data_IF_521765636966
#
_entry.id   IF_521765636966
#
_cell.length_a   1.000
_cell.length_b   1.000
_cell.length_c   1.000
_cell.angle_alpha   90.00
_cell.angle_beta   90.00
_cell.angle_gamma   90.00
#
_symmetry.space_group_name_H-M   'P 1'
#
loop_
_entity.id
_entity.type
_entity.pdbx_description
1 polymer ?
#
# COMPACT_ATOMS: atom_id res chain seq x y z
N UNK A 1 -1.15 -10.21 9.06
CA UNK A 1 -2.37 -9.44 8.19
C UNK A 1 -3.03 -8.21 8.09
N UNK A 2 -2.11 -7.57 8.01
CA UNK A 2 -2.23 -5.90 7.98
C UNK A 2 -3.63 -5.84 6.93
N UNK A 3 -4.84 -5.89 7.11
CA UNK A 3 -5.85 -5.17 6.32
C UNK A 3 -5.73 -3.72 6.18
N UNK A 4 -5.12 -3.63 5.24
CA UNK A 4 -5.09 -2.16 4.56
C UNK A 4 -6.68 -1.67 4.17
N UNK A 5 -6.75 -0.82 4.92
CA UNK A 5 -8.73 -0.36 5.09
C UNK A 5 -8.47 0.14 3.60
N UNK A 6 -9.94 -0.80 3.09
CA UNK A 6 -10.66 0.05 1.87
C UNK A 6 -10.72 1.29 2.01
N UNK A 7 -10.58 2.60 1.16
CA UNK A 7 -10.99 3.83 1.64
C UNK A 7 -11.99 3.92 1.43
N UNK A 8 -12.35 4.90 2.49
CA UNK A 8 -14.15 5.01 3.15
C UNK A 8 -14.33 5.20 1.53
N UNK A 9 -15.65 5.16 1.47
CA UNK A 9 -16.46 5.49 0.16
C UNK A 9 -16.53 7.52 1.01
N UNK A 10 -15.81 7.70 -0.07
CA UNK A 10 -15.51 9.31 -0.27
C UNK A 10 -13.90 9.71 -1.42
N UNK A 11 -13.37 8.27 -0.65
CA UNK A 11 -11.81 9.23 -1.03
C UNK A 11 -11.28 9.15 -2.58
N UNK A 12 -12.24 8.01 -3.19
CA UNK A 12 -11.97 8.86 -4.83
C UNK A 12 -12.81 9.44 -5.47
N UNK A 13 -13.83 9.74 -5.15
CA UNK A 13 -15.00 10.91 -5.29
C UNK A 13 -13.74 12.17 -5.30
N UNK A 14 -13.45 12.72 -4.31
CA UNK A 14 -12.56 13.67 -3.49
C UNK A 14 -11.26 13.87 -4.78
N UNK A 15 -10.87 12.54 -5.20
CA UNK A 15 -9.67 12.55 -6.04
C UNK A 15 -10.28 13.17 -6.96
N UNK A 16 -11.49 12.38 -7.67
CA UNK A 16 -12.17 12.80 -9.33
C UNK A 16 -12.27 14.20 -8.97
N UNK A 17 -12.98 15.06 -8.13
CA UNK A 17 -13.28 16.17 -7.73
C UNK A 17 -11.77 17.32 -7.62
N UNK A 18 -11.02 16.86 -7.39
CA UNK A 18 -9.69 17.39 -7.15
C UNK A 18 -8.86 17.47 -8.58
N UNK A 19 -8.94 16.49 -9.48
CA UNK A 19 -8.51 16.15 -10.80
C UNK A 19 -9.20 16.87 -11.91
N UNK A 20 -10.64 16.80 -11.49
CA UNK A 20 -11.35 18.05 -12.50
C UNK A 20 -10.95 19.75 -11.96
N UNK A 21 -11.18 20.04 -10.61
CA UNK A 21 -10.20 21.38 -10.07
C UNK A 21 -8.96 21.53 -10.52
N UNK A 22 -7.91 20.42 -10.92
CA UNK A 22 -6.81 20.73 -11.31
C UNK A 22 -6.71 20.50 -12.89
N UNK A 23 -7.75 20.71 -13.48
CA UNK A 23 -7.83 20.46 -15.21
C UNK A 23 -7.30 19.13 -15.43
N UNK A 24 -6.44 18.02 -14.73
CA UNK A 24 -5.90 16.53 -14.69
C UNK A 24 -7.06 15.86 -15.53
N UNK A 25 -6.48 14.93 -16.70
CA UNK A 25 -6.97 13.73 -17.03
C UNK A 25 -7.20 12.87 -15.80
N UNK A 26 -8.31 11.95 -16.02
CA UNK A 26 -8.41 10.51 -15.00
C UNK A 26 -7.83 9.60 -15.42
N UNK A 27 -6.41 9.80 -16.32
CA UNK A 27 -5.58 8.59 -15.87
C UNK A 27 -4.51 8.71 -15.32
N UNK A 28 -4.78 7.90 -14.06
CA UNK A 28 -4.30 8.19 -12.83
C UNK A 28 -2.88 7.44 -12.67
N UNK A 29 -2.84 6.50 -14.26
CA UNK A 29 -1.88 5.89 -14.18
C UNK A 29 -0.63 6.69 -15.41
N UNK A 30 -1.22 7.47 -15.69
CA UNK A 30 -0.15 8.16 -16.83
C UNK A 30 0.37 9.38 -16.03
N UNK A 31 -0.44 9.80 -14.76
CA UNK A 31 0.03 10.97 -14.55
C UNK A 31 1.23 11.12 -13.66
N UNK A 32 2.08 12.05 -14.23
CA UNK A 32 3.52 11.87 -13.34
C UNK A 32 3.23 12.64 -12.01
N UNK A 33 4.95 12.41 -11.21
CA UNK A 33 4.35 12.45 -10.00
C UNK A 33 4.61 13.80 -9.16
N UNK A 34 4.82 15.02 -9.72
CA UNK A 34 4.37 16.31 -9.45
C UNK A 34 3.13 16.65 -9.23
N UNK A 35 1.77 15.90 -10.47
CA UNK A 35 1.14 15.95 -10.86
C UNK A 35 0.33 15.04 -9.72
N UNK A 36 0.38 14.29 -9.53
CA UNK A 36 0.16 13.37 -8.37
C UNK A 36 0.09 14.00 -7.40
N UNK A 37 1.23 14.55 -7.04
CA UNK A 37 1.58 15.01 -5.84
C UNK A 37 0.33 16.69 -5.36
N UNK A 38 0.28 17.03 -6.29
CA UNK A 38 -0.58 18.39 -6.51
C UNK A 38 -2.01 17.58 -6.09
N UNK A 39 -2.36 16.18 -6.97
CA UNK A 39 -3.93 16.16 -6.85
C UNK A 39 -4.20 15.41 -4.77
N UNK A 40 -3.06 14.53 -4.63
CA UNK A 40 -2.88 13.97 -3.14
C UNK A 40 -3.03 15.66 -2.27
N UNK A 41 -2.52 16.37 -2.40
CA UNK A 41 -2.85 18.00 -1.85
C UNK A 41 -4.47 18.34 -1.80
N UNK A 42 -4.76 18.49 -3.14
CA UNK A 42 -5.89 19.11 -3.37
C UNK A 42 -7.15 17.93 -2.72
N UNK A 43 -7.12 16.46 -2.73
CA UNK A 43 -7.77 15.93 -2.22
C UNK A 43 -8.16 15.58 -0.61
N UNK A 44 -6.63 16.06 -0.38
CA UNK A 44 -6.54 15.97 1.40
C UNK A 44 -7.11 16.86 1.78
N UNK A 45 -7.34 18.11 1.19
CA UNK A 45 -7.95 19.38 1.69
C UNK A 45 -9.71 19.17 1.10
N UNK A 46 -9.91 18.86 0.09
CA UNK A 46 -11.47 18.21 0.23
C UNK A 46 -11.80 17.27 1.52
N UNK A 47 -11.08 16.02 1.61
CA UNK A 47 -11.51 15.25 2.47
C UNK A 47 -11.45 15.71 3.90
N UNK A 48 -10.01 16.57 4.37
CA UNK A 48 -10.34 17.38 5.41
C UNK A 48 -11.68 18.44 5.96
N UNK A 49 -11.83 18.92 4.56
CA UNK A 49 -13.24 20.07 4.95
C UNK A 49 -14.52 19.03 4.89
N UNK A 50 -14.41 17.60 4.77
CA UNK A 50 -15.63 16.91 4.60
C UNK A 50 -15.39 16.62 6.16
N UNK A 51 -14.12 16.54 7.10
CA UNK A 51 -14.07 16.03 8.26
C UNK A 51 -13.36 14.71 8.27
N UNK A 52 -12.58 13.97 7.23
CA UNK A 52 -12.01 12.89 6.87
C UNK A 52 -10.79 13.32 7.89
N UNK A 53 -10.62 12.19 8.86
CA UNK A 53 -9.11 11.84 9.07
C UNK A 53 -8.17 11.20 8.33
N UNK A 54 -7.18 11.81 7.92
CA UNK A 54 -6.11 11.11 6.99
C UNK A 54 -4.80 10.75 7.31
N UNK A 55 -5.20 9.25 7.63
CA UNK A 55 -4.20 8.07 8.30
C UNK A 55 -2.61 8.34 7.45
N UNK A 56 -1.68 7.90 8.01
CA UNK A 56 -0.17 8.07 7.46
C UNK A 56 -0.39 7.10 6.35
N UNK A 57 -0.14 7.50 4.77
CA UNK A 57 -0.07 6.57 3.89
C UNK A 57 -1.13 6.09 3.45
N UNK A 58 -2.41 7.26 3.63
CA UNK A 58 -3.79 7.40 2.97
C UNK A 58 -3.42 7.60 1.51
N UNK A 59 -2.50 8.42 0.90
CA UNK A 59 -2.12 8.55 -0.40
C UNK A 59 -1.74 7.35 -1.22
N UNK A 60 -1.07 6.60 -0.60
CA UNK A 60 -0.43 5.36 -1.18
C UNK A 60 -2.21 4.22 -1.25
N UNK A 61 -2.84 4.22 -0.38
CA UNK A 61 -4.08 3.76 -0.47
C UNK A 61 -4.77 4.18 -1.71
N UNK A 62 -4.84 5.59 -1.20
CA UNK A 62 -5.61 6.39 -2.63
C UNK A 62 -5.19 5.92 -4.32
N UNK A 63 -3.40 5.47 -4.11
CA UNK A 63 -3.24 4.99 -5.18
C UNK A 63 -3.56 3.70 -6.06
N UNK A 64 -3.77 2.90 -5.03
CA UNK A 64 -3.79 1.22 -4.71
C UNK A 64 -5.25 1.86 -5.33
N UNK A 65 -6.35 2.42 -5.33
CA UNK A 65 -7.64 2.42 -5.13
C UNK A 65 -8.21 3.07 -6.85
N UNK A 66 -7.23 4.10 -7.19
CA UNK A 66 -7.31 4.20 -8.55
C UNK A 66 -6.21 3.52 -9.35
N UNK A 67 -5.77 2.57 -8.95
CA UNK A 67 -5.13 1.62 -10.13
C UNK A 67 -4.06 2.15 -10.18
N UNK A 68 -3.38 3.03 -9.70
CA UNK A 68 -2.00 3.29 -10.05
C UNK A 68 -1.07 2.62 -9.32
N UNK A 69 -0.12 2.55 -10.09
CA UNK A 69 1.41 2.18 -9.67
C UNK A 69 2.12 2.69 -8.72
N UNK A 70 2.12 2.16 -7.49
CA UNK A 70 3.00 3.12 -6.38
C UNK A 70 4.08 3.36 -6.34
N UNK A 71 5.09 4.50 -7.20
CA UNK A 71 6.44 4.60 -7.19
C UNK A 71 7.46 4.01 -6.16
N UNK A 72 6.99 3.93 -4.55
CA UNK A 72 7.40 3.25 -3.78
C UNK A 72 7.13 1.92 -3.49
N UNK A 73 6.17 1.12 -4.10
CA UNK A 73 6.04 0.02 -4.33
C UNK A 73 7.16 -0.84 -5.45
N UNK A 74 8.30 -0.32 -5.00
CA UNK A 74 8.85 -1.88 -5.19
C UNK A 74 8.27 -3.35 -4.42
N UNK A 75 7.82 -4.09 -4.85
CA UNK A 75 7.16 -5.04 -4.34
C UNK A 75 8.18 -5.89 -3.75
N UNK A 76 8.10 -5.32 -2.38
CA UNK A 76 8.55 -6.57 -1.49
C UNK A 76 7.86 -8.13 -1.49
N UNK A 77 7.66 -8.28 -2.38
CA UNK A 77 7.12 -9.86 -2.08
C UNK A 77 8.30 -10.50 -2.78
N UNK A 78 9.58 -10.46 -2.80
CA UNK A 78 10.27 -11.29 -3.19
C UNK A 78 11.12 -11.32 -1.60
N UNK A 79 10.67 -10.86 -0.56
CA UNK A 79 10.97 -11.20 0.59
C UNK A 79 10.34 -12.42 1.87
N UNK A 80 9.12 -12.31 1.25
CA UNK A 80 8.02 -13.19 1.52
C UNK A 80 8.27 -14.30 1.71
N UNK A 81 8.93 -15.07 0.83
CA UNK A 81 9.03 -16.53 0.46
C UNK A 81 10.30 -16.92 0.88
N UNK A 82 11.21 -16.18 1.13
CA UNK A 82 12.47 -16.76 2.26
C UNK A 82 12.57 -17.21 3.33
N UNK A 83 11.15 -16.95 4.40
CA UNK A 83 10.67 -17.39 5.81
C UNK A 83 10.18 -18.55 6.13
N UNK A 84 9.84 -19.18 5.18
CA UNK A 84 8.94 -20.36 4.88
C UNK A 84 10.20 -21.86 4.31
N UNK A 85 11.37 -21.78 5.02
CA UNK A 85 12.10 -22.88 5.00
C UNK A 85 13.34 -23.11 6.14
N UNK A 86 12.20 -22.70 7.09
CA UNK A 86 12.84 -23.23 8.61
C UNK A 86 11.71 -24.16 9.21
N UNK A 87 11.43 -25.43 8.92
CA UNK A 87 11.10 -26.26 10.15
C UNK A 87 11.04 -27.50 9.29
N UNK A 88 11.88 -27.98 8.60
CA UNK A 88 12.42 -29.51 8.52
C UNK A 88 14.42 -29.26 9.06
N UNK A 89 15.40 -29.95 10.04
CA UNK A 89 14.94 -30.48 11.05
C UNK A 89 16.07 -30.24 12.07
N UNK A 90 15.63 -29.86 12.91
CA UNK A 90 16.66 -30.56 14.28
C UNK A 90 15.88 -31.26 15.45
N UNK A 91 16.80 -32.50 15.40
CA UNK A 91 16.43 -33.07 16.78
C UNK A 91 15.58 -34.20 16.69
N UNK A 92 16.68 -35.22 16.21
CA UNK A 92 16.68 -36.42 17.42
C UNK A 92 18.06 -37.27 16.94
N UNK A 93 18.98 -36.95 18.11
CA UNK A 93 19.75 -37.51 18.66
C UNK A 93 19.75 -38.67 19.06
N UNK A 94 20.30 -39.74 18.55
CA UNK A 94 20.53 -40.99 18.96
C UNK A 94 21.59 -41.75 18.70
N UNK A 95 22.41 -41.33 19.75
CA UNK A 95 23.22 -42.01 19.84
C UNK A 95 23.20 -43.01 21.35
N UNK A 96 23.53 -44.30 20.98
CA UNK A 96 23.88 -44.77 22.46
C UNK A 96 25.32 -45.42 22.21
N UNK A 97 26.49 -44.80 22.77
CA UNK A 97 27.70 -45.86 22.98
C UNK A 97 26.95 -46.13 24.59
N UNK A 98 28.22 -47.24 25.01
CA UNK A 98 28.50 -47.85 26.30
C UNK A 98 27.05 -49.39 26.23
N UNK A 99 27.67 -50.44 26.75
CA UNK A 99 28.57 -51.12 27.59
C UNK A 99 28.43 -52.69 27.01
N UNK A 100 29.17 -53.71 26.84
CA UNK A 100 29.87 -55.34 27.42
C UNK A 100 29.52 -55.81 26.32
#
# INVERSE_FOLDING_TARGET
>A
MTDIPSPPSGWTEAAKEAAAELGLETDWSALDAPDWARLCRRAGEILGGQGHALAPGWDGALARALGRPDPVAVPDELARDTANTVLAEKGEVFAPEDDA
#
